data_IF_878204378648
#
_entry.id   IF_878204378648
#
_cell.length_a   1.000
_cell.length_b   1.000
_cell.length_c   1.000
_cell.angle_alpha   90.00
_cell.angle_beta   90.00
_cell.angle_gamma   90.00
#
_symmetry.space_group_name_H-M   'P 1'
#
loop_
_entity.id
_entity.type
_entity.pdbx_description
1 polymer ?
#
# COMPACT_ATOMS: atom_id res chain seq x y z
N UNK A 1 1.22 -2.81 -23.01
CA UNK A 1 -0.13 -2.41 -22.83
C UNK A 1 -1.26 -2.98 -21.87
N UNK A 2 -2.33 -2.18 -21.17
CA UNK A 2 -2.91 -2.34 -19.81
C UNK A 2 -3.57 -3.45 -20.05
N UNK A 3 -3.37 -4.60 -18.93
CA UNK A 3 -4.19 -6.12 -19.15
C UNK A 3 -5.09 -6.06 -17.92
N UNK A 4 -5.31 -4.60 -17.26
CA UNK A 4 -6.63 -4.55 -16.89
C UNK A 4 -7.21 -3.01 -16.69
N UNK A 5 -7.78 -2.83 -17.30
CA UNK A 5 -8.61 -1.03 -17.60
C UNK A 5 -10.01 -1.40 -16.64
N UNK A 6 -10.13 -0.35 -15.42
CA UNK A 6 -11.08 -0.05 -15.18
C UNK A 6 -11.95 1.64 -15.29
N UNK A 7 -12.94 1.19 -15.82
CA UNK A 7 -13.17 3.04 -16.17
C UNK A 7 -14.58 3.47 -15.36
N UNK A 8 -14.62 5.04 -14.70
CA UNK A 8 -15.48 5.30 -13.87
C UNK A 8 -16.47 4.66 -12.68
N UNK A 9 -15.57 3.69 -12.55
CA UNK A 9 -16.30 2.16 -11.45
C UNK A 9 -16.66 2.66 -10.41
N UNK A 10 -18.31 2.37 -9.63
CA UNK A 10 -18.86 2.78 -9.23
C UNK A 10 -19.78 2.07 -8.22
N UNK A 11 -19.23 2.02 -7.14
CA UNK A 11 -20.38 0.77 -6.27
C UNK A 11 -21.04 1.83 -4.70
N UNK A 12 -22.29 1.53 -5.05
CA UNK A 12 -22.80 2.18 -3.75
C UNK A 12 -23.60 0.68 -3.40
N UNK A 13 -23.47 0.76 -1.90
CA UNK A 13 -24.74 0.37 -0.77
C UNK A 13 -25.54 1.02 -0.06
N UNK A 14 -26.76 1.40 -0.35
CA UNK A 14 -27.63 1.96 -0.33
C UNK A 14 -26.98 3.16 -0.18
N UNK A 15 -27.33 4.16 0.97
CA UNK A 15 -26.48 4.89 0.58
C UNK A 15 -25.05 6.03 0.79
N UNK A 16 -24.34 4.61 1.29
CA UNK A 16 -22.59 4.63 1.20
C UNK A 16 -22.36 4.36 -0.14
N UNK A 17 -21.42 5.65 -0.90
CA UNK A 17 -20.37 5.38 -2.32
C UNK A 17 -19.73 4.66 -1.70
N UNK A 18 -19.26 3.45 -1.73
CA UNK A 18 -18.15 2.60 -1.14
C UNK A 18 -16.54 2.47 -2.30
N UNK A 19 -17.08 2.87 -3.49
CA UNK A 19 -16.33 3.01 -4.70
C UNK A 19 -16.83 4.43 -5.24
N UNK A 20 -16.87 5.60 -5.79
CA UNK A 20 -16.63 6.34 -6.10
C UNK A 20 -16.41 6.81 -7.45
N UNK A 21 -16.46 6.52 -8.89
CA UNK A 21 -16.01 7.05 -9.86
C UNK A 21 -14.44 6.87 -9.90
N UNK A 22 -14.06 5.51 -9.92
CA UNK A 22 -12.17 4.66 -10.11
C UNK A 22 -12.10 4.96 -11.40
N UNK A 23 -11.11 4.98 -11.92
CA UNK A 23 -10.07 5.06 -13.10
C UNK A 23 -8.58 4.40 -12.61
N UNK A 24 -8.55 3.29 -13.72
CA UNK A 24 -7.36 2.64 -13.13
C UNK A 24 -6.76 1.57 -14.44
N UNK A 25 -5.60 1.97 -14.76
CA UNK A 25 -5.38 1.03 -15.91
C UNK A 25 -3.72 0.15 -15.44
N UNK A 26 -3.65 -0.50 -15.07
CA UNK A 26 -2.50 -2.29 -14.68
C UNK A 26 -2.24 -2.67 -16.05
N UNK A 27 -0.85 -2.29 -16.04
CA UNK A 27 0.68 -3.06 -17.31
C UNK A 27 0.59 -4.67 -16.73
N UNK A 28 0.86 -4.90 -18.02
CA UNK A 28 1.40 -6.34 -17.65
C UNK A 28 2.12 -6.84 -16.96
N UNK A 29 2.58 -7.64 -16.08
CA UNK A 29 3.42 -8.24 -14.68
C UNK A 29 3.39 -7.00 -13.98
N UNK A 30 3.18 -5.63 -13.92
CA UNK A 30 2.67 -4.91 -12.56
C UNK A 30 2.71 -5.29 -11.42
N UNK A 31 3.19 -5.00 -10.27
CA UNK A 31 2.82 -5.52 -8.68
C UNK A 31 2.02 -3.65 -8.57
N UNK A 32 0.68 -3.65 -8.71
CA UNK A 32 -0.05 -2.50 -8.22
C UNK A 32 -0.07 -2.53 -6.80
N UNK A 33 0.08 -1.92 -5.58
CA UNK A 33 -0.53 -1.71 -4.39
C UNK A 33 -1.90 -0.81 -4.43
N UNK A 34 -2.98 -1.10 -4.01
CA UNK A 34 -4.11 -0.74 -3.40
C UNK A 34 -3.49 0.23 -1.57
N UNK A 35 -3.74 1.24 -1.30
CA UNK A 35 -3.33 1.31 -0.16
C UNK A 35 -4.59 2.61 0.23
N UNK A 36 -4.88 2.32 1.64
CA UNK A 36 -5.64 3.91 2.17
C UNK A 36 -5.93 3.13 3.21
N UNK A 37 -6.86 3.75 4.16
CA UNK A 37 -7.55 3.95 5.71
C UNK A 37 -8.20 2.61 5.64
N UNK A 38 -8.57 2.16 6.37
CA UNK A 38 -10.00 1.33 6.61
C UNK A 38 -11.23 1.79 6.04
N UNK A 39 -11.58 1.01 5.47
CA UNK A 39 -13.21 1.16 4.82
C UNK A 39 -13.41 2.09 3.88
N UNK A 40 -12.04 2.64 3.30
CA UNK A 40 -12.40 3.73 1.81
C UNK A 40 -12.59 3.20 0.72
N UNK A 41 -13.08 1.89 0.83
CA UNK A 41 -13.10 0.71 -0.49
C UNK A 41 -12.29 0.05 -1.33
N UNK A 42 -10.90 -0.61 -0.67
CA UNK A 42 -10.10 -1.32 -1.28
C UNK A 42 -10.10 -2.33 -1.58
N UNK A 43 -11.01 -3.32 -0.71
CA UNK A 43 -11.62 -4.45 -0.68
C UNK A 43 -12.49 -4.54 -1.57
N UNK A 44 -13.78 -3.61 -2.02
CA UNK A 44 -14.95 -3.64 -2.41
C UNK A 44 -14.56 -3.59 -3.67
N UNK A 45 -13.49 -2.20 -4.43
CA UNK A 45 -12.84 -2.40 -5.81
C UNK A 45 -12.15 -3.78 -5.80
N UNK A 46 -11.62 -4.71 -5.52
CA UNK A 46 -10.64 -5.71 -5.75
C UNK A 46 -11.95 -7.04 -5.63
N UNK A 47 -13.38 -6.48 -4.77
CA UNK A 47 -13.88 -7.56 -5.34
C UNK A 47 -14.48 -7.17 -6.47
N UNK A 48 -15.33 -6.40 -6.89
CA UNK A 48 -15.50 -5.97 -8.35
C UNK A 48 -14.78 -6.19 -9.28
N UNK A 49 -13.35 -6.24 -9.39
CA UNK A 49 -12.29 -6.59 -10.62
C UNK A 49 -12.58 -8.09 -9.98
N UNK A 50 -12.40 -8.85 -9.18
CA UNK A 50 -12.51 -10.55 -9.20
C UNK A 50 -14.33 -10.84 -9.65
N UNK A 51 -14.99 -9.81 -9.78
CA UNK A 51 -17.14 -10.34 -9.94
C UNK A 51 -17.51 -11.16 -8.92
N UNK A 52 -16.67 -10.99 -7.81
CA UNK A 52 -17.75 -10.96 -6.62
C UNK A 52 -18.34 -9.81 -5.93
N UNK A 53 -18.28 -8.31 -6.55
CA UNK A 53 -19.35 -7.68 -6.15
C UNK A 53 -19.56 -7.24 -7.66
N UNK A 54 -20.86 -6.59 -7.95
CA UNK A 54 -21.28 -5.88 -8.70
C UNK A 54 -20.98 -4.96 -9.03
N UNK A 55 -20.24 -3.79 -9.90
CA UNK A 55 -20.71 -2.32 -9.87
C UNK A 55 -21.86 -1.86 -10.27
N UNK A 56 -22.20 -0.25 -9.32
CA UNK A 56 -23.50 0.34 -10.14
C UNK A 56 -23.61 0.73 -10.95
N UNK A 57 -22.20 1.19 -11.35
CA UNK A 57 -22.04 1.74 -12.79
C UNK A 57 -20.20 1.63 -13.28
N UNK A 58 -19.96 2.00 -14.66
CA UNK A 58 -18.35 1.95 -14.71
C UNK A 58 -18.52 0.39 -15.60
N UNK A 59 -17.05 0.46 -16.01
CA UNK A 59 -16.45 -0.70 -16.92
C UNK A 59 -15.29 -1.48 -16.29
N UNK A 60 -15.19 -2.67 -16.02
CA UNK A 60 -13.94 -3.26 -16.13
C UNK A 60 -13.35 -4.70 -17.29
N UNK A 61 -12.52 -3.74 -17.85
CA UNK A 61 -11.81 -4.85 -18.64
C UNK A 61 -10.34 -5.43 -18.42
N UNK A 62 -10.24 -7.20 -19.16
CA UNK A 62 -8.96 -7.61 -18.79
C UNK A 62 -8.97 -8.24 -20.24
N UNK A 63 -7.35 -7.95 -20.64
CA UNK A 63 -7.02 -8.58 -21.72
C UNK A 63 -7.45 -8.05 -22.90
N UNK A 64 -7.91 -6.69 -22.86
CA UNK A 64 -8.82 -6.20 -23.90
C UNK A 64 -10.43 -6.57 -23.73
N UNK A 65 -10.86 -7.80 -23.01
CA UNK A 65 -11.97 -8.27 -23.28
C UNK A 65 -13.15 -7.94 -21.40
N UNK A 66 -14.21 -6.78 -22.11
CA UNK A 66 -14.91 -6.73 -21.04
C UNK A 66 -15.66 -8.10 -19.89
N UNK A 67 -15.02 -7.81 -19.18
CA UNK A 67 -15.63 -8.85 -17.75
C UNK A 67 -16.80 -7.72 -16.89
N UNK A 68 -17.43 -7.11 -17.41
CA UNK A 68 -18.17 -6.14 -16.10
C UNK A 68 -19.21 -7.17 -15.32
N UNK A 69 -19.98 -7.96 -16.24
CA UNK A 69 -20.95 -8.62 -15.72
C UNK A 69 -20.54 -10.24 -15.36
N UNK A 70 -19.48 -10.72 -16.39
CA UNK A 70 -18.94 -11.71 -15.76
C UNK A 70 -18.95 -12.09 -14.47
N UNK A 71 -19.14 -13.58 -14.28
CA UNK A 71 -18.99 -14.25 -12.67
C UNK A 71 -17.73 -14.17 -12.98
N UNK A 72 -16.92 -14.64 -11.49
CA UNK A 72 -15.56 -14.83 -11.09
C UNK A 72 -15.03 -16.31 -11.57
N UNK A 73 -15.77 -17.17 -11.76
CA UNK A 73 -15.52 -18.33 -12.76
C UNK A 73 -15.00 -18.36 -14.35
N UNK A 74 -15.22 -16.90 -14.73
CA UNK A 74 -14.88 -16.31 -16.10
C UNK A 74 -13.99 -15.95 -16.17
N UNK A 75 -14.01 -15.24 -15.07
CA UNK A 75 -12.44 -14.38 -15.23
C UNK A 75 -11.04 -14.97 -14.80
N UNK A 76 -10.35 -14.66 -15.92
CA UNK A 76 -8.82 -15.54 -16.31
C UNK A 76 -7.94 -14.65 -14.66
N UNK A 77 -8.47 -14.81 -13.53
CA UNK A 77 -7.95 -14.15 -12.32
C UNK A 77 -8.01 -15.22 -11.30
N UNK A 78 -7.05 -15.11 -10.25
CA UNK A 78 -7.23 -15.90 -9.05
C UNK A 78 -6.84 -15.09 -7.77
N UNK A 79 -7.66 -15.35 -6.65
CA UNK A 79 -7.39 -14.19 -5.36
C UNK A 79 -7.45 -14.89 -4.29
N UNK A 80 -6.67 -14.48 -3.34
CA UNK A 80 -6.09 -14.54 -2.17
C UNK A 80 -6.73 -14.11 -1.16
N UNK A 81 -7.79 -14.38 -0.39
CA UNK A 81 -8.15 -13.67 0.76
C UNK A 81 -7.54 -13.08 2.21
N UNK A 82 -8.01 -12.38 2.96
CA UNK A 82 -6.97 -12.36 4.20
C UNK A 82 -7.37 -13.50 5.02
N UNK A 83 -7.96 -14.16 5.23
CA UNK A 83 -8.40 -14.99 6.05
C UNK A 83 -7.65 -16.55 4.93
N UNK A 84 -6.80 -16.58 4.03
CA UNK A 84 -6.36 -17.57 3.12
C UNK A 84 -7.46 -18.67 2.44
N UNK A 85 -8.68 -18.44 3.51
CA UNK A 85 -9.84 -19.21 3.05
C UNK A 85 -9.53 -21.13 2.51
N UNK A 86 -9.12 -21.55 3.52
CA UNK A 86 -8.34 -22.84 3.05
C UNK A 86 -9.50 -23.95 3.60
N UNK A 87 -9.38 -24.65 2.53
CA UNK A 87 -10.73 -25.56 3.46
C UNK A 87 -9.59 -26.67 4.83
N UNK A 88 -10.30 -26.60 5.72
CA UNK A 88 -9.92 -26.94 7.12
C UNK A 88 -9.50 -28.57 7.38
N UNK A 89 -10.84 -28.99 6.44
CA UNK A 89 -10.72 -30.54 6.34
C UNK A 89 -10.07 -30.91 5.24
N UNK A 90 -9.76 -30.71 4.38
CA UNK A 90 -8.63 -30.55 3.08
C UNK A 90 -6.78 -30.75 4.15
N UNK A 91 -5.95 -31.85 3.18
CA UNK A 91 -4.96 -31.52 3.20
C UNK A 91 -3.71 -30.66 2.00
N UNK A 92 -2.67 -30.34 2.10
CA UNK A 92 -2.69 -28.85 1.50
C UNK A 92 -2.53 -29.51 -0.01
N UNK A 93 -2.15 -30.74 -0.47
CA UNK A 93 -2.12 -31.35 -1.98
C UNK A 93 -3.50 -31.15 -2.55
N UNK A 94 -4.79 -31.23 -1.76
CA UNK A 94 -6.25 -31.25 -1.94
C UNK A 94 -7.01 -30.23 -1.88
N UNK A 95 -5.92 -29.34 -1.11
CA UNK A 95 -6.82 -27.75 -1.26
C UNK A 95 -6.03 -26.96 -2.59
N UNK A 96 -4.61 -27.34 -2.89
CA UNK A 96 -3.92 -27.54 -4.04
C UNK A 96 -4.69 -27.44 -5.45
N UNK A 97 -4.87 -28.55 -5.57
CA UNK A 97 -5.40 -29.65 -6.53
C UNK A 97 -7.21 -29.52 -6.35
N UNK A 98 -7.69 -28.62 -5.42
CA UNK A 98 -9.33 -28.27 -5.72
C UNK A 98 -10.03 -27.72 -7.00
N UNK A 99 -8.80 -26.11 -6.72
CA UNK A 99 -9.66 -25.50 -8.27
C UNK A 99 -9.68 -26.35 -9.20
N UNK A 100 -8.40 -26.93 -10.11
CA UNK A 100 -8.14 -28.02 -10.75
C UNK A 100 -9.38 -29.00 -11.08
N UNK A 101 -9.43 -29.63 -10.36
CA UNK A 101 -10.68 -30.81 -10.04
C UNK A 101 -12.11 -30.37 -10.15
N UNK A 102 -12.48 -28.83 -10.01
CA UNK A 102 -14.33 -28.18 -9.85
C UNK A 102 -13.87 -28.18 -10.99
N UNK A 103 -12.89 -27.50 -11.98
CA UNK A 103 -13.29 -27.52 -13.28
C UNK A 103 -13.28 -28.47 -14.18
N UNK A 104 -12.98 -29.87 -13.81
CA UNK A 104 -13.60 -30.94 -14.36
C UNK A 104 -12.94 -31.44 -15.58
N UNK A 105 -11.80 -30.56 -16.31
CA UNK A 105 -10.62 -31.09 -17.74
C UNK A 105 -9.92 -31.32 -17.33
N UNK A 106 -9.51 -31.49 -16.06
CA UNK A 106 -7.50 -32.35 -15.95
C UNK A 106 -7.91 -33.98 -15.57
N UNK A 107 -6.89 -34.41 -16.21
CA UNK A 107 -6.70 -35.74 -15.66
C UNK A 107 -6.08 -35.93 -14.33
N UNK A 108 -5.63 -37.03 -13.76
CA UNK A 108 -4.61 -37.10 -12.25
C UNK A 108 -3.99 -37.20 -12.74
N UNK A 109 -2.67 -37.40 -13.83
CA UNK A 109 -1.55 -36.63 -14.08
C UNK A 109 -1.22 -35.22 -14.37
N UNK A 110 -2.41 -34.90 -14.61
CA UNK A 110 -1.82 -33.36 -15.11
C UNK A 110 -1.92 -31.94 -13.84
N UNK A 111 -3.27 -32.71 -12.79
CA UNK A 111 -3.22 -32.52 -11.49
C UNK A 111 -1.93 -32.51 -11.16
N UNK A 112 -1.73 -33.96 -10.63
CA UNK A 112 -0.12 -34.18 -10.06
C UNK A 112 1.09 -32.94 -10.69
N UNK A 113 0.79 -33.05 -11.93
CA UNK A 113 1.77 -32.05 -12.11
C UNK A 113 2.11 -30.60 -11.93
N UNK A 114 0.69 -29.88 -12.28
CA UNK A 114 0.42 -28.54 -11.65
C UNK A 114 0.77 -28.64 -10.43
N UNK A 115 -0.28 -29.40 -9.56
CA UNK A 115 0.04 -28.76 -8.22
C UNK A 115 1.24 -29.56 -7.83
N UNK A 116 2.12 -30.65 -8.72
CA UNK A 116 3.83 -30.42 -7.93
C UNK A 116 4.77 -29.00 -8.52
N UNK A 117 4.29 -28.44 -9.62
CA UNK A 117 4.83 -27.11 -10.09
C UNK A 117 4.87 -25.89 -8.72
N UNK A 118 3.42 -25.50 -8.27
CA UNK A 118 2.94 -24.96 -7.27
C UNK A 118 3.90 -25.17 -6.38
N UNK A 119 4.20 -26.61 -5.60
CA UNK A 119 4.82 -26.75 -4.69
C UNK A 119 6.01 -26.78 -4.88
N UNK A 120 6.61 -27.03 -5.78
CA UNK A 120 8.53 -26.97 -5.96
C UNK A 120 8.59 -24.87 -5.89
N UNK A 121 7.56 -24.02 -6.68
CA UNK A 121 7.57 -22.84 -6.94
C UNK A 121 7.70 -22.36 -5.40
N UNK A 122 6.97 -22.70 -4.67
CA UNK A 122 6.79 -22.17 -2.95
C UNK A 122 7.45 -22.88 -2.01
N UNK A 123 8.37 -23.86 -2.66
CA UNK A 123 8.85 -24.67 -1.23
C UNK A 123 8.26 -25.22 -0.21
N UNK A 124 6.83 -25.81 -0.22
CA UNK A 124 5.92 -26.55 0.18
C UNK A 124 5.72 -28.07 0.49
N UNK A 125 6.83 -28.87 -0.28
CA UNK A 125 6.80 -30.34 -0.54
C UNK A 125 6.44 -30.85 0.69
N UNK A 126 7.19 -30.45 1.65
CA UNK A 126 7.08 -31.25 2.97
C UNK A 126 5.70 -31.01 3.94
N UNK A 127 4.78 -30.56 2.88
CA UNK A 127 3.44 -29.70 3.67
C UNK A 127 2.60 -30.50 3.09
N UNK A 128 2.77 -31.26 2.21
CA UNK A 128 1.19 -31.93 1.33
C UNK A 128 0.56 -32.66 1.97
N UNK A 129 0.70 -33.59 2.91
CA UNK A 129 0.27 -34.18 3.69
C UNK A 129 -0.73 -33.37 5.11
N UNK A 130 -0.08 -32.69 5.31
CA UNK A 130 -0.72 -31.75 6.15
C UNK A 130 -1.99 -30.99 6.88
N UNK A 131 -2.74 -30.70 7.13
CA UNK A 131 -3.69 -29.79 7.42
C UNK A 131 -3.89 -28.79 7.48
N UNK A 132 -4.85 -27.60 7.25
CA UNK A 132 -4.41 -26.68 7.69
C UNK A 132 -3.92 -25.53 9.36
N UNK A 133 -4.84 -26.59 10.16
CA UNK A 133 -4.59 -26.33 11.59
C UNK A 133 -3.10 -26.65 11.96
N UNK A 134 -2.55 -27.49 10.89
CA UNK A 134 -0.72 -27.72 11.35
C UNK A 134 0.33 -27.43 10.81
N UNK A 135 -0.35 -25.86 9.87
CA UNK A 135 0.56 -25.03 9.53
C UNK A 135 0.80 -23.65 10.29
N UNK A 136 1.66 -23.55 10.05
CA UNK A 136 1.93 -21.48 10.61
C UNK A 136 1.49 -20.79 9.14
N UNK A 137 1.20 -19.47 10.26
CA UNK A 137 1.03 -18.38 9.38
C UNK A 137 1.50 -18.23 7.75
N UNK A 138 2.52 -18.38 7.65
CA UNK A 138 3.44 -18.27 6.68
C UNK A 138 3.21 -19.10 5.58
N UNK A 139 3.05 -20.25 6.06
CA UNK A 139 2.78 -21.99 5.61
C UNK A 139 1.42 -22.03 4.89
N UNK A 140 0.13 -21.24 5.70
CA UNK A 140 -0.67 -21.37 5.43
C UNK A 140 -0.98 -20.00 4.09
N UNK A 141 -0.39 -18.96 3.94
CA UNK A 141 -0.38 -18.23 2.94
C UNK A 141 0.66 -18.69 2.05
N UNK A 142 1.79 -19.35 1.84
CA UNK A 142 1.89 -19.93 0.31
C UNK A 142 1.21 -21.21 -0.08
N UNK A 143 0.21 -21.67 0.63
CA UNK A 143 -0.77 -23.23 0.51
C UNK A 143 -1.92 -21.92 -0.13
N UNK A 144 -2.61 -21.02 -0.09
CA UNK A 144 -3.38 -20.32 -0.50
C UNK A 144 -2.74 -19.46 -1.33
N UNK A 145 -1.22 -19.49 -1.80
CA UNK A 145 -0.78 -18.99 -3.11
C UNK A 145 -0.82 -19.87 -4.03
N UNK A 146 -0.45 -21.17 -3.45
CA UNK A 146 -0.16 -22.18 -4.27
C UNK A 146 -1.41 -22.92 -4.85
N UNK A 147 -2.78 -22.26 -4.79
CA UNK A 147 -3.93 -22.61 -4.62
C UNK A 147 -4.52 -22.42 -5.73
N UNK A 148 -4.23 -20.45 -6.04
CA UNK A 148 -4.46 -19.50 -6.41
C UNK A 148 -3.95 -19.69 -7.78
N UNK A 149 -2.41 -20.40 -7.61
CA UNK A 149 -1.38 -20.31 -9.03
C UNK A 149 -1.41 -21.17 -10.13
N UNK A 150 -2.11 -22.28 -9.51
CA UNK A 150 -2.60 -23.79 -10.29
C UNK A 150 -3.27 -23.59 -11.36
N UNK A 151 -4.33 -22.18 -11.44
CA UNK A 151 -5.09 -21.62 -12.03
C UNK A 151 -4.30 -20.96 -13.37
N UNK A 152 -3.06 -20.44 -13.01
CA UNK A 152 -2.35 -19.91 -14.46
C UNK A 152 -3.27 -18.81 -14.56
N UNK A 153 -2.96 -17.66 -13.31
CA UNK A 153 -4.32 -16.61 -13.43
C UNK A 153 -3.38 -15.97 -14.74
N UNK A 154 -4.36 -15.18 -15.56
CA UNK A 154 -3.69 -13.77 -15.72
C UNK A 154 -3.18 -12.65 -14.73
N UNK A 155 -4.16 -12.63 -13.67
CA UNK A 155 -3.98 -11.64 -12.33
C UNK A 155 -4.35 -12.09 -11.30
N UNK A 156 -3.11 -11.50 -10.70
CA UNK A 156 -3.43 -12.26 -9.10
C UNK A 156 -4.26 -10.96 -8.66
N UNK A 157 -5.16 -11.60 -7.24
CA UNK A 157 -5.44 -10.53 -6.33
C UNK A 157 -5.28 -10.86 -5.19
N UNK A 158 -4.62 -9.85 -4.28
CA UNK A 158 -3.90 -10.25 -2.96
C UNK A 158 -4.71 -9.43 -1.95
N UNK A 159 -5.83 -9.96 -1.22
CA UNK A 159 -6.49 -9.03 -0.43
C UNK A 159 -5.87 -9.03 1.30
N UNK A 160 -5.41 -7.83 1.82
CA UNK A 160 -4.34 -8.06 2.69
C UNK A 160 -3.58 -9.35 3.41
N UNK A 161 -2.65 -9.91 2.62
CA UNK A 161 -1.91 -11.28 2.59
C UNK A 161 -1.09 -11.31 3.78
N UNK A 162 -0.80 -10.46 4.24
CA UNK A 162 0.36 -10.22 5.56
C UNK A 162 -0.33 -10.18 6.67
N UNK A 163 -1.80 -9.78 6.88
CA UNK A 163 -1.77 -8.54 7.78
C UNK A 163 -2.63 -10.17 8.93
N UNK A 164 -2.28 -11.21 8.86
CA UNK A 164 -2.22 -12.42 9.98
C UNK A 164 -0.94 -12.52 10.20
N UNK A 165 0.28 -12.20 10.06
CA UNK A 165 1.60 -12.19 10.65
C UNK A 165 2.00 -11.16 11.38
N UNK A 166 3.26 -11.48 12.27
CA UNK A 166 3.14 -10.96 13.33
C UNK A 166 4.64 -10.38 12.46
N UNK A 167 5.13 -9.32 13.09
CA UNK A 167 5.92 -8.36 12.52
C UNK A 167 7.37 -8.72 11.71
N UNK A 168 7.85 -9.85 12.27
CA UNK A 168 9.07 -10.29 12.50
C UNK A 168 8.88 -11.26 10.86
N UNK A 169 7.95 -11.95 10.85
CA UNK A 169 7.29 -12.91 9.87
C UNK A 169 6.91 -12.17 8.75
N UNK A 170 6.11 -11.21 9.09
CA UNK A 170 6.13 -10.27 8.04
C UNK A 170 6.69 -9.37 7.03
N UNK A 171 7.96 -8.80 7.46
CA UNK A 171 8.77 -8.66 6.97
C UNK A 171 9.42 -9.62 5.84
N UNK A 172 9.94 -10.69 6.64
CA UNK A 172 10.24 -11.82 5.13
C UNK A 172 9.53 -12.29 4.83
N UNK A 173 8.30 -12.58 5.02
CA UNK A 173 7.23 -12.91 4.01
C UNK A 173 6.98 -11.73 2.84
N UNK A 174 6.99 -10.58 2.91
CA UNK A 174 6.97 -9.48 2.16
C UNK A 174 7.98 -9.49 0.80
N UNK A 175 8.60 -9.73 1.68
CA UNK A 175 10.04 -10.17 0.69
C UNK A 175 10.21 -11.08 -0.48
N UNK A 176 9.77 -12.31 0.54
CA UNK A 176 9.38 -13.51 -0.25
C UNK A 176 8.37 -13.01 -1.51
N UNK A 177 7.16 -12.27 -1.42
CA UNK A 177 6.41 -12.30 -2.03
C UNK A 177 6.56 -11.52 -3.08
N UNK A 178 7.52 -10.31 -3.10
CA UNK A 178 7.68 -9.60 -3.75
C UNK A 178 8.82 -10.72 -4.97
N UNK A 179 9.49 -11.00 -4.33
CA UNK A 179 10.76 -12.06 -5.33
C UNK A 179 9.67 -12.88 -6.11
N UNK A 180 9.02 -13.53 -5.56
CA UNK A 180 7.80 -14.57 -5.60
C UNK A 180 7.44 -14.40 -7.53
N UNK A 181 6.64 -12.98 -6.98
CA UNK A 181 5.52 -11.93 -8.37
C UNK A 181 6.60 -11.67 -9.40
N UNK A 182 7.73 -11.37 -9.15
CA UNK A 182 8.80 -10.91 -10.00
C UNK A 182 9.07 -12.05 -10.75
N UNK A 183 9.47 -13.27 -10.24
CA UNK A 183 9.90 -14.52 -10.61
C UNK A 183 9.18 -14.63 -11.93
N UNK A 184 7.93 -15.01 -11.31
CA UNK A 184 6.49 -15.26 -12.04
C UNK A 184 5.86 -14.42 -13.37
N UNK A 185 6.29 -12.97 -12.93
CA UNK A 185 6.18 -12.22 -14.14
C UNK A 185 4.46 -12.07 -14.03
N UNK A 186 3.53 -12.20 -12.83
CA UNK A 186 1.80 -12.43 -13.17
C UNK A 186 2.19 -10.57 -12.59
N UNK A 187 0.72 -10.13 -13.09
CA UNK A 187 0.46 -9.00 -13.10
C UNK A 187 -0.34 -9.24 -11.57
N UNK A 188 -0.01 -8.37 -10.37
CA UNK A 188 -0.83 -8.42 -9.07
C UNK A 188 -1.38 -7.09 -8.82
N UNK A 189 -2.49 -7.67 -8.39
CA UNK A 189 -3.36 -6.64 -7.51
C UNK A 189 -2.91 -6.60 -5.61
N UNK A 190 -2.34 -5.88 -5.03
CA UNK A 190 -2.21 -6.00 -3.42
C UNK A 190 -2.78 -4.89 -2.83
N UNK A 191 -3.50 -5.05 -1.75
CA UNK A 191 -4.48 -4.61 -1.16
C UNK A 191 -3.70 -4.59 0.41
N UNK A 192 -3.25 -3.22 0.55
CA UNK A 192 -2.76 -3.41 2.32
C UNK A 192 -3.26 -1.82 3.12
N UNK A 193 -3.06 -1.93 3.88
CA UNK A 193 -3.25 -0.47 4.76
C UNK A 193 -2.28 -0.43 5.89
N UNK A 194 -0.55 -1.34 5.33
CA UNK A 194 0.39 -0.99 5.98
C UNK A 194 1.24 -0.30 4.85
N UNK A 195 1.75 0.55 5.21
CA UNK A 195 2.25 2.02 4.37
C UNK A 195 4.03 1.40 3.97
N UNK A 196 4.60 0.55 4.98
CA UNK A 196 6.06 -0.18 5.03
C UNK A 196 5.53 -1.12 3.79
N UNK A 197 4.22 -1.76 3.81
CA UNK A 197 4.17 -3.06 2.43
C UNK A 197 4.09 -2.04 1.16
N UNK A 198 3.70 -1.32 0.94
CA UNK A 198 3.15 -0.28 0.01
C UNK A 198 4.26 0.50 -0.60
N UNK A 199 4.98 1.12 0.30
CA UNK A 199 6.27 1.73 -0.61
C UNK A 199 7.44 0.77 -0.42
N UNK A 200 7.59 -0.57 -0.25
CA UNK A 200 8.83 -1.07 -0.12
C UNK A 200 8.10 -2.39 -1.64
N UNK A 201 6.76 -2.47 -1.87
CA UNK A 201 5.94 -4.05 -2.58
C UNK A 201 5.93 -3.33 -4.21
N UNK A 202 5.61 -2.33 -4.09
CA UNK A 202 4.33 -1.66 -5.52
C UNK A 202 5.48 -1.25 -6.24
N UNK A 203 5.65 -1.70 -7.72
CA UNK A 203 5.80 -0.67 -9.00
C UNK A 203 4.86 0.59 -8.91
N UNK A 204 3.92 0.73 -8.40
CA UNK A 204 2.56 2.19 -8.23
C UNK A 204 2.00 1.58 -7.17
N UNK A 205 1.67 2.76 -6.75
CA UNK A 205 0.72 2.83 -5.52
C UNK A 205 -0.50 3.64 -5.49
N UNK A 206 -1.77 3.25 -5.65
CA UNK A 206 -3.01 4.17 -5.38
C UNK A 206 -3.26 4.20 -4.28
N UNK A 207 -2.82 5.67 -3.77
CA UNK A 207 -3.72 5.91 -2.66
C UNK A 207 -5.13 6.32 -2.57
N UNK A 208 -6.16 5.57 -2.11
CA UNK A 208 -7.42 5.78 -1.83
C UNK A 208 -8.29 6.31 -0.05
N UNK A 209 -8.98 7.25 -0.48
CA UNK A 209 -9.96 7.69 0.83
C UNK A 209 -11.24 8.18 0.03
N UNK A 210 -11.82 7.64 0.68
CA UNK A 210 -13.64 7.99 0.68
C UNK A 210 -14.22 7.33 -0.83
N UNK A 211 -13.63 6.24 -1.10
CA UNK A 211 -14.29 5.82 -2.15
C UNK A 211 -13.32 6.38 -3.65
N UNK A 212 -12.62 6.84 -3.23
CA UNK A 212 -11.64 8.52 -4.77
C UNK A 212 -10.11 7.42 -4.56
N UNK A 213 -9.79 7.82 -5.39
CA UNK A 213 -8.65 7.64 -5.75
C UNK A 213 -7.84 9.27 -5.37
N UNK A 214 -6.78 9.10 -4.66
CA UNK A 214 -6.42 10.29 -4.46
C UNK A 214 -5.37 10.53 -5.15
N UNK A 215 -4.31 9.83 -4.95
CA UNK A 215 -3.44 9.54 -6.11
C UNK A 215 -2.83 8.58 -6.67
N UNK A 216 -2.75 7.86 -7.56
CA UNK A 216 -1.25 7.24 -8.41
C UNK A 216 -0.09 7.77 -8.72
N UNK A 217 0.61 6.77 -8.05
CA UNK A 217 2.38 6.66 -9.07
C UNK A 217 3.06 5.94 -8.40
N UNK A 218 4.81 6.12 -8.55
CA UNK A 218 5.60 5.55 -7.88
C UNK A 218 6.04 5.70 -6.43
N UNK A 219 6.15 4.61 -5.31
CA UNK A 219 6.33 4.77 -4.27
C UNK A 219 7.02 6.41 -4.09
N UNK A 220 8.41 6.77 -4.69
CA UNK A 220 8.78 8.00 -4.67
C UNK A 220 8.48 9.13 -4.55
N UNK A 221 7.49 9.04 -6.16
CA UNK A 221 6.71 10.08 -6.08
C UNK A 221 5.39 10.75 -5.01
N UNK A 222 4.68 9.25 -4.90
CA UNK A 222 3.93 8.99 -3.92
C UNK A 222 3.99 9.85 -2.56
N UNK A 223 5.30 9.73 -1.72
CA UNK A 223 5.88 10.01 -1.13
C UNK A 223 6.20 11.62 -0.90
N UNK A 224 6.92 11.86 -2.38
CA UNK A 224 8.03 13.05 -2.35
C UNK A 224 7.15 14.26 -2.94
N UNK A 225 6.04 13.67 -3.60
CA UNK A 225 4.87 14.88 -4.54
C UNK A 225 3.73 14.75 -4.57
N UNK A 226 3.57 14.32 -3.21
CA UNK A 226 2.35 13.91 -2.57
C UNK A 226 1.18 14.86 -3.33
N UNK A 227 0.49 14.40 -4.16
CA UNK A 227 -0.88 15.80 -4.77
C UNK A 227 -1.77 16.20 -4.21
N UNK A 228 -2.43 15.99 -2.72
CA UNK A 228 -2.88 17.19 -1.75
C UNK A 228 -2.34 16.38 -0.27
N UNK A 229 -3.20 17.12 0.71
CA UNK A 229 -2.70 17.50 2.17
C UNK A 229 -3.05 15.75 2.56
N UNK A 230 -3.99 15.52 1.79
CA UNK A 230 -4.63 13.75 2.53
C UNK A 230 -3.50 12.94 2.24
N UNK A 231 -3.49 12.71 1.17
CA UNK A 231 -1.74 11.90 0.94
C UNK A 231 -0.58 12.19 1.76
N UNK A 232 -0.16 13.70 1.68
CA UNK A 232 0.80 13.89 2.12
C UNK A 232 0.72 13.51 3.89
N UNK A 233 -0.49 13.99 4.34
CA UNK A 233 -0.62 13.43 5.90
C UNK A 233 -0.68 11.60 6.32
N UNK A 234 -1.45 11.06 5.54
CA UNK A 234 -1.08 9.47 5.55
C UNK A 234 -0.37 8.60 5.15
N UNK A 235 0.49 9.09 4.35
CA UNK A 235 2.01 8.69 4.18
C UNK A 235 3.02 9.19 4.74
N UNK A 236 4.10 8.21 5.46
CA UNK A 236 4.86 8.42 6.55
C UNK A 236 4.41 8.10 8.27
N UNK A 237 5.53 8.09 8.84
CA UNK A 237 4.96 7.91 9.96
C UNK A 237 6.39 8.63 11.16
N UNK A 238 6.37 9.62 11.45
CA UNK A 238 4.91 10.49 11.11
C UNK A 238 4.88 11.04 10.03
N UNK A 239 3.22 11.53 9.54
CA UNK A 239 3.29 12.33 8.03
C UNK A 239 3.69 13.66 8.06
N UNK A 240 3.43 14.32 7.05
CA UNK A 240 3.91 15.75 6.37
C UNK A 240 3.61 16.55 7.72
N UNK A 241 4.57 17.63 8.14
CA UNK A 241 4.14 18.49 8.57
C UNK A 241 3.70 19.76 7.71
N UNK A 242 2.53 20.18 8.16
CA UNK A 242 1.87 21.52 7.51
C UNK A 242 1.95 23.00 8.92
N UNK A 243 2.60 23.88 7.99
CA UNK A 243 2.54 25.43 8.60
C UNK A 243 1.72 25.78 7.92
N UNK A 244 0.64 26.43 8.61
CA UNK A 244 -0.42 27.51 7.77
C UNK A 244 0.07 28.63 7.69
N UNK A 245 -0.20 29.45 6.52
CA UNK A 245 0.07 30.74 6.10
C UNK A 245 -1.76 31.39 5.82
N UNK A 246 -1.89 32.55 5.29
CA UNK A 246 -2.81 33.62 4.77
C UNK A 246 -3.69 32.62 3.75
N UNK A 247 -3.10 32.17 2.62
CA UNK A 247 -4.03 31.49 2.09
C UNK A 247 -3.39 29.98 1.71
N UNK A 248 -2.45 29.75 1.94
CA UNK A 248 -1.82 28.29 1.42
C UNK A 248 -1.28 27.12 3.03
N UNK A 249 -0.90 26.54 2.54
CA UNK A 249 -0.27 25.16 3.93
C UNK A 249 1.40 24.91 3.06
N UNK A 250 2.34 25.38 3.82
CA UNK A 250 4.18 24.90 3.45
C UNK A 250 3.70 23.52 4.30
N UNK A 251 4.25 22.30 3.43
CA UNK A 251 4.30 21.54 3.76
C UNK A 251 5.39 20.47 3.69
N UNK A 252 6.41 19.90 4.35
CA UNK A 252 7.74 19.28 4.72
C UNK A 252 7.98 18.20 5.57
N UNK A 253 8.62 17.26 5.40
CA UNK A 253 8.55 15.80 6.05
C UNK A 253 9.82 16.20 7.16
N UNK A 254 9.21 15.16 8.22
CA UNK A 254 9.85 15.32 9.41
C UNK A 254 10.87 14.77 9.69
N UNK A 255 12.09 14.11 8.48
CA UNK A 255 13.30 13.86 8.20
C UNK A 255 13.74 15.09 7.42
N UNK A 256 13.42 16.07 7.07
CA UNK A 256 14.26 17.01 6.61
C UNK A 256 13.79 18.19 7.26
N UNK A 257 13.38 18.61 8.02
CA UNK A 257 13.26 19.46 9.18
C UNK A 257 14.62 19.19 10.54
N UNK A 258 15.58 19.77 10.29
CA UNK A 258 16.87 19.37 10.99
C UNK A 258 17.41 20.70 11.25
N UNK A 259 18.22 20.70 12.51
CA UNK A 259 19.01 22.17 13.05
C UNK A 259 19.72 22.59 12.10
N UNK A 260 19.50 23.52 12.37
CA UNK A 260 20.87 24.60 11.41
C UNK A 260 21.87 24.28 11.09
N UNK A 261 22.31 24.08 12.70
CA UNK A 261 23.59 23.77 12.72
C UNK A 261 24.25 22.42 12.10
N UNK A 262 23.52 21.52 11.68
CA UNK A 262 23.96 19.92 10.91
C UNK A 262 23.54 20.63 9.68
N UNK A 263 22.79 21.67 8.73
CA UNK A 263 23.11 22.00 7.41
C UNK A 263 23.91 22.58 6.70
N UNK A 264 24.47 24.35 7.89
CA UNK A 264 25.07 24.96 8.06
C UNK A 264 24.52 26.25 7.34
N UNK A 265 25.01 27.08 6.95
CA UNK A 265 24.78 28.32 6.42
C UNK A 265 24.50 28.09 4.82
N UNK A 266 23.52 28.06 4.36
CA UNK A 266 23.22 27.69 2.78
C UNK A 266 21.86 29.10 2.62
N UNK A 267 22.14 29.45 0.88
CA UNK A 267 20.83 30.75 1.07
C UNK A 267 19.75 29.78 0.24
N UNK A 268 19.75 28.69 0.18
CA UNK A 268 18.22 27.54 -0.31
C UNK A 268 17.87 26.98 0.93
N UNK A 269 17.88 27.69 2.31
CA UNK A 269 17.33 27.44 3.29
C UNK A 269 16.03 28.31 3.73
N UNK A 270 14.91 27.70 4.26
CA UNK A 270 14.12 28.06 4.84
C UNK A 270 14.21 27.75 6.72
N UNK A 271 14.14 28.79 7.43
CA UNK A 271 14.87 28.98 8.80
C UNK A 271 13.10 28.93 9.19
N UNK A 272 13.16 28.17 10.36
CA UNK A 272 11.81 28.21 11.56
C UNK A 272 12.31 28.13 13.03
N UNK A 273 12.28 29.29 13.88
CA UNK A 273 12.43 29.07 15.40
C UNK A 273 11.27 27.93 16.27
N UNK A 274 11.94 26.77 16.71
CA UNK A 274 11.31 26.13 16.99
C UNK A 274 11.35 25.90 18.21
N UNK A 275 10.37 25.93 19.11
CA UNK A 275 10.03 25.54 20.43
C UNK A 275 9.61 24.31 21.18
N UNK A 276 10.79 23.21 21.34
CA UNK A 276 11.01 22.30 21.51
C UNK A 276 9.66 21.90 22.82
N UNK A 277 8.92 21.09 22.87
CA UNK A 277 8.01 20.48 23.72
C UNK A 277 8.24 19.18 24.21
N UNK A 278 8.55 18.19 23.79
CA UNK A 278 8.81 17.39 23.61
C UNK A 278 9.90 16.43 22.88
N UNK A 279 10.74 15.29 23.53
CA UNK A 279 11.56 14.73 22.54
C UNK A 279 11.37 13.09 23.12
N UNK A 280 11.64 11.88 21.90
CA UNK A 280 11.26 11.26 22.17
C UNK A 280 12.51 10.27 21.50
N UNK A 281 12.86 8.98 22.28
CA UNK A 281 13.96 8.30 21.78
C UNK A 281 13.31 6.65 21.49
N UNK A 282 13.54 6.75 19.84
CA UNK A 282 12.94 5.44 19.38
C UNK A 282 13.98 4.32 18.74
N UNK A 283 15.25 4.39 19.75
CA UNK A 283 16.71 3.65 19.30
C UNK A 283 17.49 4.14 17.97
N UNK A 284 16.98 4.13 16.53
CA UNK A 284 17.72 4.52 15.80
C UNK A 284 17.54 5.94 15.03
N UNK A 285 16.60 6.42 15.66
CA UNK A 285 15.46 7.70 15.17
C UNK A 285 15.43 8.50 17.04
N UNK A 286 15.22 9.70 16.75
CA UNK A 286 14.76 10.94 17.64
C UNK A 286 13.67 11.90 17.19
N UNK A 287 12.52 11.51 17.68
CA UNK A 287 11.43 12.12 17.29
C UNK A 287 11.24 13.46 18.49
N UNK A 288 11.34 14.39 17.75
CA UNK A 288 11.09 16.10 18.64
C UNK A 288 10.32 16.68 18.27
N UNK A 289 8.76 17.05 19.23
CA UNK A 289 7.68 17.59 18.85
C UNK A 289 7.85 18.94 19.75
N UNK A 290 7.35 20.01 18.52
CA UNK A 290 6.93 21.26 19.01
C UNK A 290 6.61 22.21 17.97
N UNK A 291 6.48 23.59 17.99
CA UNK A 291 5.74 24.45 17.77
C UNK A 291 6.50 25.41 16.89
N UNK A 292 6.14 25.84 15.98
CA UNK A 292 7.04 26.71 15.16
C UNK A 292 6.75 27.94 15.18
N UNK A 293 7.10 29.11 15.41
CA UNK A 293 6.51 30.43 16.24
C UNK A 293 6.00 30.86 14.17
N UNK A 294 4.88 31.21 14.94
CA UNK A 294 3.73 32.19 14.01
C UNK A 294 2.94 30.64 12.99
N UNK A 295 2.88 29.50 13.85
CA UNK A 295 1.83 29.11 13.41
C UNK A 295 0.49 28.96 14.49
N UNK A 296 -0.64 28.41 14.14
CA UNK A 296 -1.43 28.54 15.13
C UNK A 296 -1.03 27.35 16.50
N UNK A 297 -1.37 27.74 17.49
CA UNK A 297 -0.94 26.74 18.62
C UNK A 297 -1.22 25.51 18.46
N UNK A 298 -2.20 25.13 18.49
CA UNK A 298 -2.52 23.87 18.31
C UNK A 298 -1.86 22.75 17.04
N UNK A 299 -1.00 23.14 16.29
CA UNK A 299 -0.22 22.32 15.18
C UNK A 299 1.00 22.14 15.79
N UNK A 300 1.35 20.80 15.58
CA UNK A 300 2.56 20.24 16.49
C UNK A 300 3.24 20.08 15.19
N UNK A 301 4.78 20.25 15.64
CA UNK A 301 5.66 20.32 14.05
C UNK A 301 6.51 18.88 15.01
N UNK A 302 6.84 18.29 13.97
CA UNK A 302 7.99 17.03 14.24
C UNK A 302 9.06 17.10 13.87
N UNK A 303 9.96 16.63 14.63
CA UNK A 303 11.37 16.44 13.65
C UNK A 303 11.81 14.67 13.57
N UNK A 304 12.28 14.29 12.88
CA UNK A 304 12.75 13.05 12.71
C UNK A 304 14.22 13.15 12.48
N UNK A 305 14.92 12.85 13.47
CA UNK A 305 16.03 12.78 13.61
C UNK A 305 17.20 11.66 13.85
N UNK A 306 17.95 11.01 12.67
CA UNK A 306 19.12 9.83 13.25
C UNK A 306 19.67 10.47 14.73
N UNK A 307 19.71 9.20 15.62
CA UNK A 307 20.35 9.22 16.60
C UNK A 307 21.67 9.49 16.93
N UNK A 308 22.59 9.37 15.78
CA UNK A 308 23.34 9.35 14.96
C UNK A 308 23.91 10.83 15.31
N UNK A 309 23.21 12.43 15.16
CA UNK A 309 23.21 13.33 15.06
C UNK A 309 23.42 13.52 16.41
N UNK A 310 24.61 14.69 16.72
CA UNK A 310 25.36 14.91 18.16
C UNK A 310 24.33 16.17 18.31
N UNK A 311 23.52 16.37 18.32
CA UNK A 311 22.95 17.93 19.02
C UNK A 311 22.38 17.19 19.80
N UNK A 312 22.48 17.90 20.84
CA UNK A 312 21.97 18.21 21.95
C UNK A 312 20.32 18.64 22.20
N UNK A 313 19.29 18.13 21.78
CA UNK A 313 18.05 19.07 22.04
C UNK A 313 17.36 18.71 23.45
N UNK A 314 16.88 19.92 24.40
CA UNK A 314 16.00 19.59 25.41
C UNK A 314 14.92 20.11 25.45
N UNK A 315 13.87 19.76 25.81
CA UNK A 315 12.58 20.05 25.93
C UNK A 315 12.23 21.45 26.86
N UNK A 316 11.39 22.73 26.16
CA UNK A 316 11.58 23.71 27.13
C UNK A 316 12.69 24.88 26.34
N UNK A 317 13.07 24.18 25.13
CA UNK A 317 14.15 25.22 24.90
C UNK A 317 13.67 25.54 23.10
N UNK A 318 13.94 27.03 22.70
CA UNK A 318 14.10 26.97 21.19
C UNK A 318 15.32 27.06 20.10
N UNK A 319 15.04 26.15 19.23
CA UNK A 319 16.48 26.34 18.24
C UNK A 319 15.95 26.85 17.11
N UNK A 320 17.31 26.87 16.47
CA UNK A 320 16.75 27.36 14.77
C UNK A 320 17.09 25.82 13.97
N UNK A 321 15.81 25.55 13.36
CA UNK A 321 15.41 24.42 13.00
C UNK A 321 15.81 24.83 10.71
N UNK A 322 16.13 23.88 10.00
CA UNK A 322 15.99 24.43 8.56
C UNK A 322 15.28 23.27 7.61
N UNK A 323 14.70 23.57 6.96
CA UNK A 323 14.71 23.17 5.28
C UNK A 323 14.65 23.42 4.57
N UNK A 324 15.23 23.00 3.25
CA UNK A 324 15.24 23.16 1.91
C UNK A 324 14.73 23.58 1.36
N UNK A 325 14.56 24.62 1.32
CA UNK A 325 13.47 25.23 0.16
C UNK A 325 13.05 24.15 -1.27
N UNK A 326 13.82 23.43 -1.84
CA UNK A 326 13.50 22.55 -3.10
C UNK A 326 12.48 21.70 -2.14
N UNK A 327 12.47 21.09 -1.44
CA UNK A 327 11.73 20.28 0.07
C UNK A 327 10.38 20.53 0.16
N UNK A 328 10.34 21.96 0.62
CA UNK A 328 8.92 22.42 0.51
C UNK A 328 8.22 21.90 -0.25
N UNK A 329 6.73 21.84 0.57
CA UNK A 329 5.49 21.50 -0.69
C UNK A 329 4.25 22.90 -0.27
N UNK A 330 3.90 22.89 -1.22
CA UNK A 330 2.48 24.24 -1.19
C UNK A 330 1.25 23.39 -1.76
N UNK A 331 0.31 24.32 -0.74
CA UNK A 331 -1.33 23.01 -0.24
C UNK A 331 -1.95 24.38 -0.50
N UNK A 332 -2.87 24.77 -1.19
CA UNK A 332 -4.21 25.31 -1.42
C UNK A 332 -5.07 25.32 0.31
N UNK A 333 -5.26 25.85 1.13
CA UNK A 333 -5.09 25.73 2.39
C UNK A 333 -7.07 25.19 2.29
N UNK A 334 -8.01 25.92 1.01
CA UNK A 334 -9.29 25.20 1.10
C UNK A 334 -9.72 23.60 0.80
N UNK A 335 -9.06 23.42 -0.61
CA UNK A 335 -9.23 22.59 -1.06
C UNK A 335 -8.03 21.19 -0.78
N UNK A 336 -6.80 21.47 -0.33
CA UNK A 336 -6.10 20.76 0.41
C UNK A 336 -5.13 20.16 -1.21
N UNK A 337 -5.42 20.59 -2.62
CA UNK A 337 -4.56 20.39 -3.45
C UNK A 337 -3.26 20.77 -3.62
N UNK A 338 -2.58 20.37 -3.84
CA UNK A 338 -1.23 20.72 -4.00
C UNK A 338 -1.50 22.11 -5.69
N UNK A 339 0.01 23.33 -5.12
CA UNK A 339 -0.35 23.96 -5.81
C UNK A 339 1.28 24.78 -5.55
N UNK A 340 1.51 25.73 -6.95
CA UNK A 340 2.85 26.15 -7.55
C UNK A 340 3.26 26.68 -6.30
N UNK A 341 4.92 26.66 -6.06
CA UNK A 341 5.45 27.57 -4.83
C UNK A 341 5.30 28.76 -4.85
N UNK A 342 5.16 28.95 -3.33
CA UNK A 342 4.53 30.66 -2.80
C UNK A 342 5.63 31.02 -2.08
N UNK A 343 5.85 32.61 -2.32
CA UNK A 343 6.88 33.49 -1.51
C UNK A 343 6.19 32.83 0.26
N UNK A 344 6.98 32.80 0.99
CA UNK A 344 7.57 32.82 2.24
C UNK A 344 8.15 34.07 3.17
#
# INVERSE_FOLDING_TARGET
MAVIEVKELTKHFDDVRAVNGVDLAISEGELLVILGPSGCGKTTLMRMIAGLEKPTSGTISIGGSDMTELPPRARPIAMVFQSYALYPHMTVFNNIAFPLRAHGNFSKEEIQKKVQWAVDTLGIERLLDRKPRQLSGGERQRVALGRALVKEPKVLLLDEPLSNLDAKLRASARDELQRFQRRLGVTTIFVTHDQIEAMGMGDRIVVMSHGKVMQIGTPQEVYHDSANTFVASFLGSPGMNFIEKENFLVGFRPEQFVPQEIVGQKNDLQLFHFDVKRVEYLGAEQQVYGVVEGSAEERRVIANLSSEMHVKIAPGETYNFAVRKKQLRFFDKETGLRIEPQPL
#
